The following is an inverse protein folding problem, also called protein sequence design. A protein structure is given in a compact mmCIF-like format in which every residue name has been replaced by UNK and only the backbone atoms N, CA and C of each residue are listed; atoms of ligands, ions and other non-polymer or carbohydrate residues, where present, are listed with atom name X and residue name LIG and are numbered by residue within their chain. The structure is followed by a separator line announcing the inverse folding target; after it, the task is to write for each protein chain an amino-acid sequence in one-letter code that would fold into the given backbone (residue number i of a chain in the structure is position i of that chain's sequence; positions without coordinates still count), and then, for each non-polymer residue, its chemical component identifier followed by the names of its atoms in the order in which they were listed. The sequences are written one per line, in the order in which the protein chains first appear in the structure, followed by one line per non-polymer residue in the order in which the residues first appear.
data_IF_114385397190
#
_entry.id   IF_114385397190
#
_cell.length_a   1.000
_cell.length_b   1.000
_cell.length_c   1.000
_cell.angle_alpha   90.00
_cell.angle_beta   90.00
_cell.angle_gamma   90.00
#
_symmetry.space_group_name_H-M   'P 1'
#
loop_
_entity.id
_entity.type
_entity.pdbx_description
1 polymer ?
#
# COMPACT_ATOMS: atom_id res chain seq x y z
N UNK A 1 -24.27 33.45 11.26
CA UNK A 1 -23.66 33.82 11.89
C UNK A 1 -22.00 33.80 11.19
N UNK A 2 -21.72 34.90 11.36
CA UNK A 2 -20.00 34.98 10.29
C UNK A 2 -19.06 33.86 10.61
N UNK A 3 -18.34 33.59 9.55
CA UNK A 3 -17.02 33.22 9.24
C UNK A 3 -16.11 32.84 10.39
N UNK A 4 -15.53 32.17 11.21
CA UNK A 4 -14.37 32.48 12.29
C UNK A 4 -13.36 32.74 11.52
N UNK A 5 -12.54 33.34 10.95
CA UNK A 5 -11.14 33.62 10.42
C UNK A 5 -9.94 32.80 10.63
N UNK A 6 -9.69 31.83 9.91
CA UNK A 6 -8.19 31.51 9.72
C UNK A 6 -7.40 31.62 11.06
N UNK A 7 -7.37 30.84 12.35
CA UNK A 7 -6.42 30.82 13.35
C UNK A 7 -5.03 30.21 13.24
N UNK A 8 -4.23 31.32 13.18
CA UNK A 8 -3.06 30.79 12.94
C UNK A 8 -2.20 29.71 14.26
N UNK A 9 -1.88 28.43 13.41
CA UNK A 9 -1.07 27.35 13.58
C UNK A 9 -0.44 27.60 14.71
N UNK A 10 -0.01 27.06 15.73
CA UNK A 10 0.95 27.18 16.71
C UNK A 10 2.13 26.83 16.25
N UNK A 11 3.18 28.00 16.50
CA UNK A 11 4.27 28.30 15.93
C UNK A 11 5.39 27.05 16.45
N UNK A 12 5.31 25.94 17.35
CA UNK A 12 5.68 24.71 18.02
C UNK A 12 5.78 23.68 16.69
N UNK A 13 4.59 23.62 16.23
CA UNK A 13 4.41 21.86 14.85
C UNK A 13 4.90 22.08 13.69
N UNK A 14 5.13 23.20 13.55
CA UNK A 14 5.35 24.01 12.14
C UNK A 14 6.81 23.39 12.26
N UNK A 15 7.56 23.37 12.84
CA UNK A 15 9.07 23.19 13.41
C UNK A 15 9.01 21.98 12.96
N UNK A 16 8.27 21.29 13.07
CA UNK A 16 8.17 19.44 13.16
C UNK A 16 8.70 19.04 11.53
N UNK A 17 7.10 19.66 10.96
CA UNK A 17 6.78 19.10 9.57
C UNK A 17 7.89 19.88 8.57
N UNK A 18 8.35 21.12 9.25
CA UNK A 18 9.18 22.27 8.62
C UNK A 18 10.46 21.43 8.72
N UNK A 19 11.15 20.72 10.06
CA UNK A 19 12.30 19.97 10.08
C UNK A 19 12.68 18.70 9.07
N UNK A 20 11.05 18.02 9.06
CA UNK A 20 11.29 16.81 8.35
C UNK A 20 11.48 17.09 6.95
N UNK A 21 11.05 18.37 6.25
CA UNK A 21 10.56 18.74 5.11
C UNK A 21 11.96 19.74 4.80
N UNK A 22 12.92 20.53 5.64
CA UNK A 22 14.39 20.90 5.50
C UNK A 22 15.68 19.76 5.54
N UNK A 23 15.30 18.93 6.49
CA UNK A 23 16.17 17.71 6.49
C UNK A 23 15.90 17.02 5.20
N UNK A 24 14.84 16.78 4.97
CA UNK A 24 14.33 16.32 3.41
C UNK A 24 15.16 17.21 2.00
N UNK A 25 15.14 18.09 2.21
CA UNK A 25 15.63 19.16 1.04
C UNK A 25 17.65 19.36 1.43
N UNK A 26 18.02 18.84 2.56
CA UNK A 26 19.46 19.52 3.03
C UNK A 26 20.49 17.84 2.37
N UNK A 27 19.28 16.62 2.68
CA UNK A 27 20.24 15.24 2.40
C UNK A 27 20.84 15.38 1.43
N UNK A 28 20.35 16.19 0.25
CA UNK A 28 20.62 15.98 -0.78
C UNK A 28 22.10 15.86 -1.58
N UNK A 29 23.10 16.74 -0.59
CA UNK A 29 24.56 17.03 -0.68
C UNK A 29 25.05 17.47 0.25
N UNK A 30 26.21 16.78 0.14
CA UNK A 30 27.04 16.28 1.13
C UNK A 30 28.27 18.21 0.60
N UNK A 31 27.89 19.21 0.59
CA UNK A 31 28.99 20.49 -0.04
C UNK A 31 29.75 21.00 1.52
N UNK A 32 30.84 21.01 1.61
CA UNK A 32 31.51 21.53 2.55
C UNK A 32 31.88 22.97 1.69
N UNK A 33 31.95 23.78 2.56
CA UNK A 33 32.40 25.31 2.17
C UNK A 33 34.00 25.51 1.77
N UNK A 34 34.12 25.59 0.83
CA UNK A 34 35.37 26.50 -0.08
C UNK A 34 35.06 27.57 -0.75
N UNK A 35 35.08 28.39 -0.07
CA UNK A 35 34.49 29.61 -0.88
C UNK A 35 35.22 29.94 -2.23
N UNK A 36 35.00 31.29 -3.35
CA UNK A 36 35.66 31.99 -3.67
C UNK A 36 34.21 32.27 -4.98
N UNK A 37 34.29 33.77 -4.70
CA UNK A 37 33.39 34.59 -5.90
C UNK A 37 33.53 34.57 -7.73
N UNK A 38 32.23 33.94 -7.78
CA UNK A 38 31.95 34.45 -9.11
C UNK A 38 30.53 34.13 -9.67
N UNK A 39 30.41 35.53 -10.08
CA UNK A 39 28.83 35.65 -11.01
C UNK A 39 28.84 35.16 -11.95
N UNK A 40 27.44 35.07 -12.09
CA UNK A 40 26.78 34.00 -13.36
C UNK A 40 25.50 34.64 -13.53
N UNK A 41 25.50 35.55 -14.25
CA UNK A 41 23.93 36.30 -15.06
C UNK A 41 22.81 35.42 -15.43
N UNK A 42 22.07 35.55 -15.01
CA UNK A 42 20.60 34.88 -15.83
C UNK A 42 20.03 36.18 -16.42
N UNK A 43 19.97 35.64 -17.88
CA UNK A 43 19.38 35.64 -18.93
C UNK A 43 17.52 35.33 -19.31
N UNK A 44 16.49 36.30 -19.54
CA UNK A 44 15.45 35.93 -19.16
C UNK A 44 14.95 36.23 -20.80
N UNK A 45 14.35 34.65 -21.18
CA UNK A 45 13.84 34.78 -22.73
C UNK A 45 12.81 35.69 -22.35
N UNK A 46 12.92 36.35 -24.18
CA UNK A 46 11.84 37.36 -24.71
C UNK A 46 10.38 36.63 -25.19
N UNK A 47 9.80 37.84 -24.53
CA UNK A 47 8.31 37.92 -24.98
C UNK A 47 8.41 38.49 -26.87
N UNK A 48 7.37 37.52 -27.62
CA UNK A 48 6.69 38.01 -29.10
C UNK A 48 5.74 38.24 -28.86
N UNK A 49 5.10 39.52 -29.33
CA UNK A 49 3.94 40.51 -29.72
C UNK A 49 2.64 39.76 -30.49
N UNK A 50 1.59 40.07 -30.17
CA UNK A 50 0.60 39.50 -30.54
C UNK A 50 -0.23 40.88 -31.17
N UNK A 51 -0.74 40.91 -32.45
CA UNK A 51 -1.32 41.98 -33.25
C UNK A 51 -2.89 42.34 -32.56
N UNK A 52 -3.00 43.80 -32.13
CA UNK A 52 -4.29 43.99 -32.23
C UNK A 52 -5.18 44.10 -33.66
N UNK A 53 -6.47 44.03 -33.45
CA UNK A 53 -7.38 44.15 -34.83
C UNK A 53 -9.00 43.96 -34.26
N UNK A 54 -9.51 44.65 -33.96
CA UNK A 54 -11.13 44.79 -33.33
C UNK A 54 -11.98 44.51 -34.20
N UNK A 55 -13.25 44.04 -33.34
CA UNK A 55 -14.74 44.20 -33.63
C UNK A 55 -15.78 44.02 -32.38
N UNK A 56 -16.38 44.85 -32.18
CA UNK A 56 -17.34 44.57 -31.10
C UNK A 56 -19.12 44.21 -31.62
N UNK A 57 -19.14 43.29 -31.23
CA UNK A 57 -20.91 42.71 -31.36
C UNK A 57 -20.99 41.67 -29.92
N UNK A 58 -21.90 41.60 -29.50
CA UNK A 58 -23.54 42.01 -29.32
C UNK A 58 -24.12 41.16 -27.96
N UNK A 59 -24.77 41.95 -27.01
CA UNK A 59 -25.08 41.27 -25.50
C UNK A 59 -26.33 40.10 -26.50
N UNK A 60 -26.22 38.69 -26.42
CA UNK A 60 -27.11 38.18 -26.40
C UNK A 60 -26.87 36.64 -25.27
N UNK A 61 -28.15 37.22 -24.33
CA UNK A 61 -28.59 35.75 -23.42
C UNK A 61 -29.10 34.62 -24.39
N UNK A 62 -28.57 33.57 -23.51
CA UNK A 62 -28.85 32.34 -24.11
C UNK A 62 -28.82 31.15 -23.37
N UNK A 63 -30.47 30.52 -23.24
CA UNK A 63 -30.84 29.91 -22.30
C UNK A 63 -30.69 28.38 -21.72
N UNK A 64 -30.04 27.80 -20.46
CA UNK A 64 -29.29 26.62 -20.42
C UNK A 64 -30.65 25.69 -20.55
N UNK A 65 -30.51 24.79 -22.00
CA UNK A 65 -30.83 23.60 -22.45
C UNK A 65 -30.54 22.92 -21.71
N UNK A 66 -31.11 21.61 -20.87
CA UNK A 66 -30.99 20.08 -20.89
C UNK A 66 -30.44 19.41 -22.50
N UNK A 67 -29.60 18.97 -22.02
CA UNK A 67 -29.60 17.47 -23.08
C UNK A 67 -29.06 16.28 -22.69
N UNK A 68 -30.00 15.23 -22.48
CA UNK A 68 -29.23 13.91 -22.07
C UNK A 68 -28.34 13.23 -22.84
N UNK A 69 -27.18 13.19 -22.15
CA UNK A 69 -25.92 12.72 -22.84
C UNK A 69 -26.04 11.26 -22.99
N UNK A 70 -26.31 10.10 -23.71
CA UNK A 70 -26.00 8.44 -23.24
C UNK A 70 -24.22 8.85 -22.96
N UNK A 71 -23.49 7.45 -22.59
CA UNK A 71 -22.80 7.57 -22.09
C UNK A 71 -21.88 6.99 -23.06
N UNK A 72 -20.20 7.46 -23.22
CA UNK A 72 -19.56 7.02 -24.43
C UNK A 72 -19.17 5.44 -24.18
N UNK A 73 -18.68 4.81 -25.30
CA UNK A 73 -18.07 3.40 -24.41
C UNK A 73 -16.73 3.86 -24.20
N UNK A 74 -15.96 3.12 -23.45
CA UNK A 74 -14.66 3.33 -23.27
C UNK A 74 -13.45 2.93 -24.70
N UNK A 75 -12.51 3.98 -24.55
CA UNK A 75 -11.74 3.57 -25.63
C UNK A 75 -11.07 2.58 -25.10
N UNK A 76 -10.26 1.61 -26.23
CA UNK A 76 -9.34 0.70 -26.25
C UNK A 76 -8.00 1.34 -26.33
N UNK A 77 -7.30 1.04 -25.19
CA UNK A 77 -5.66 1.64 -25.05
C UNK A 77 -5.62 0.44 -25.28
N UNK A 78 -4.09 0.71 -26.57
CA UNK A 78 -3.29 -0.99 -26.59
C UNK A 78 -2.48 -1.24 -25.42
N UNK A 79 -2.47 -2.80 -25.29
CA UNK A 79 -1.72 -3.20 -24.15
C UNK A 79 -0.73 -3.26 -24.80
N UNK A 80 0.38 -2.93 -24.50
CA UNK A 80 1.81 -3.90 -24.84
C UNK A 80 2.21 -5.00 -24.13
N UNK A 81 1.89 -6.04 -24.65
CA UNK A 81 2.00 -7.60 -23.71
C UNK A 81 3.90 -7.65 -23.76
N UNK A 82 4.32 -7.54 -22.39
CA UNK A 82 5.75 -7.86 -22.27
C UNK A 82 5.29 -9.10 -22.19
N UNK A 83 5.89 -10.09 -23.10
CA UNK A 83 6.21 -11.78 -22.44
C UNK A 83 7.24 -12.01 -21.81
N UNK A 84 7.54 -12.09 -20.62
CA UNK A 84 8.58 -12.83 -19.77
C UNK A 84 8.67 -14.60 -20.07
N UNK A 85 9.68 -14.72 -20.50
CA UNK A 85 10.20 -15.99 -20.81
C UNK A 85 10.97 -16.55 -19.87
N UNK A 86 10.63 -17.26 -19.04
CA UNK A 86 10.83 -18.46 -17.80
C UNK A 86 11.66 -19.26 -18.38
N UNK A 87 12.30 -19.64 -17.84
CA UNK A 87 13.13 -21.32 -18.50
C UNK A 87 11.99 -22.38 -18.27
N UNK A 88 11.92 -23.72 -19.10
CA UNK A 88 11.64 -24.45 -19.92
C UNK A 88 9.92 -25.22 -19.47
N UNK A 89 8.98 -25.21 -19.83
CA UNK A 89 8.17 -26.15 -19.67
C UNK A 89 8.23 -27.73 -19.50
N UNK A 90 8.31 -28.15 -18.40
CA UNK A 90 8.35 -29.48 -18.44
C UNK A 90 6.78 -30.12 -17.70
N UNK A 91 5.85 -30.27 -18.70
CA UNK A 91 4.65 -30.65 -18.73
C UNK A 91 4.15 -31.76 -17.67
N UNK A 92 3.24 -31.47 -16.73
CA UNK A 92 2.62 -32.56 -16.13
C UNK A 92 1.23 -32.45 -15.96
N UNK A 93 0.20 -33.02 -16.83
CA UNK A 93 -1.36 -33.12 -17.08
C UNK A 93 -1.70 -33.54 -15.42
N UNK A 94 -2.01 -32.57 -14.91
CA UNK A 94 -2.96 -32.44 -13.62
C UNK A 94 -4.25 -33.02 -13.95
N UNK A 95 -4.98 -34.18 -13.85
CA UNK A 95 -6.33 -34.78 -13.91
C UNK A 95 -7.22 -34.40 -12.68
N UNK A 96 -7.90 -33.31 -13.05
CA UNK A 96 -8.94 -32.80 -12.35
C UNK A 96 -9.93 -33.67 -11.45
N UNK A 97 -10.02 -34.28 -10.48
CA UNK A 97 -10.65 -34.92 -9.91
C UNK A 97 -11.67 -34.18 -9.03
N UNK A 98 -13.16 -34.36 -9.52
CA UNK A 98 -13.97 -33.59 -8.65
C UNK A 98 -14.56 -34.15 -7.22
N UNK A 99 -14.30 -33.68 -6.27
CA UNK A 99 -14.15 -34.48 -4.84
C UNK A 99 -15.93 -34.06 -4.59
N UNK A 100 -17.06 -34.50 -4.61
CA UNK A 100 -18.24 -33.81 -4.40
C UNK A 100 -18.80 -35.06 -3.22
N UNK A 101 -18.81 -34.32 -2.16
CA UNK A 101 -19.11 -35.05 -0.82
C UNK A 101 -20.47 -34.16 -0.24
N UNK A 102 -21.48 -35.24 -1.12
CA UNK A 102 -22.99 -34.93 -0.11
C UNK A 102 -22.76 -35.10 1.18
N UNK A 103 -23.16 -34.78 2.27
CA UNK A 103 -23.29 -34.91 3.94
C UNK A 103 -24.45 -35.08 3.59
N UNK A 104 -25.02 -36.59 3.65
CA UNK A 104 -26.52 -36.74 4.20
C UNK A 104 -26.44 -38.03 5.54
N UNK A 105 -26.96 -37.02 6.50
CA UNK A 105 -27.08 -37.03 7.77
C UNK A 105 -28.14 -38.07 8.17
N UNK A 106 -28.42 -39.01 8.78
CA UNK A 106 -29.29 -40.34 8.66
C UNK A 106 -28.71 -41.11 10.02
N UNK A 107 -29.21 -41.45 11.27
CA UNK A 107 -29.77 -42.63 12.22
C UNK A 107 -28.82 -43.47 12.10
N UNK A 108 -28.33 -44.32 13.21
CA UNK A 108 -29.04 -46.06 13.50
C UNK A 108 -27.83 -46.94 14.24
N UNK A 109 -28.15 -47.29 15.01
CA UNK A 109 -27.43 -48.19 15.93
C UNK A 109 -27.74 -49.80 15.38
N UNK A 110 -26.66 -50.19 16.23
CA UNK A 110 -26.48 -51.89 16.44
C UNK A 110 -25.29 -52.22 15.88
N UNK A 111 -24.34 -52.75 16.09
CA UNK A 111 -24.56 -53.80 17.81
C UNK A 111 -24.34 -55.23 16.81
N UNK A 112 -22.46 -55.75 16.86
CA UNK A 112 -22.07 -57.20 16.49
C UNK A 112 -21.44 -57.53 17.37
N UNK A 113 -21.96 -58.71 18.03
CA UNK A 113 -20.91 -59.81 18.54
C UNK A 113 -19.80 -60.61 17.91
N UNK A 114 -18.94 -61.67 18.61
CA UNK A 114 -18.14 -62.65 18.33
C UNK A 114 -18.63 -63.41 17.40
N UNK A 115 -17.44 -64.07 16.98
CA UNK A 115 -16.81 -65.53 16.25
C UNK A 115 -16.08 -65.44 15.08
N UNK A 116 -14.98 -65.85 15.28
CA UNK A 116 -14.25 -66.67 15.91
C UNK A 116 -12.88 -67.53 14.44
N UNK A 117 -11.96 -67.81 15.15
CA UNK A 117 -10.78 -68.65 14.71
C UNK A 117 -10.01 -68.66 13.58
N UNK A 118 -8.73 -68.25 13.58
CA UNK A 118 -7.13 -68.97 12.84
C UNK A 118 -6.99 -68.73 11.79
N UNK A 119 -6.19 -68.02 11.40
CA UNK A 119 -5.07 -68.55 9.98
C UNK A 119 -4.09 -67.47 10.55
N UNK A 120 -3.00 -67.88 10.83
CA UNK A 120 -1.59 -67.91 11.23
C UNK A 120 -0.99 -67.90 9.70
N UNK A 121 -0.87 -66.64 9.02
CA UNK A 121 0.17 -66.46 8.15
C UNK A 121 1.41 -65.50 8.49
N UNK A 122 2.80 -65.79 8.72
CA UNK A 122 4.13 -64.98 8.55
C UNK A 122 4.01 -64.29 7.61
N UNK A 123 3.73 -62.65 7.65
CA UNK A 123 3.65 -61.50 7.11
C UNK A 123 5.27 -61.08 7.37
N UNK A 124 6.38 -61.07 6.87
CA UNK A 124 7.46 -60.92 6.37
C UNK A 124 7.85 -59.47 7.52
N UNK A 125 8.70 -58.95 7.77
CA UNK A 125 9.14 -57.59 8.74
C UNK A 125 9.00 -56.31 7.37
N UNK A 126 7.95 -55.71 7.17
CA UNK A 126 7.76 -54.18 6.13
C UNK A 126 9.10 -53.69 6.83
N UNK A 127 9.57 -53.79 7.07
CA UNK A 127 11.01 -53.02 7.43
C UNK A 127 11.86 -53.35 6.19
N UNK A 128 12.52 -51.80 5.49
CA UNK A 128 13.94 -51.73 5.17
C UNK A 128 13.79 -52.11 3.16
N UNK A 129 13.11 -50.79 3.04
CA UNK A 129 12.80 -50.78 1.78
C UNK A 129 13.39 -48.70 1.91
N UNK A 130 14.48 -49.15 1.64
CA UNK A 130 15.50 -47.48 1.53
C UNK A 130 14.91 -46.49 0.30
N UNK A 131 14.02 -45.92 1.68
CA UNK A 131 13.30 -44.29 0.57
C UNK A 131 14.19 -43.92 0.37
N UNK A 132 15.04 -43.18 -1.12
CA UNK A 132 16.08 -42.61 -1.69
C UNK A 132 15.42 -41.17 -1.57
N UNK A 133 15.16 -40.74 -0.48
CA UNK A 133 14.90 -39.07 0.02
C UNK A 133 15.70 -38.74 -0.96
N UNK A 134 15.55 -38.54 -2.11
CA UNK A 134 16.03 -36.99 -2.79
C UNK A 134 15.61 -36.09 -2.43
N UNK A 135 16.72 -35.35 -1.73
CA UNK A 135 17.13 -33.94 -1.05
C UNK A 135 16.72 -33.15 -2.59
N UNK A 136 15.18 -32.68 -2.24
CA UNK A 136 14.54 -31.15 -3.36
C UNK A 136 15.45 -30.27 -2.39
N UNK A 137 16.25 -30.06 -3.17
CA UNK A 137 16.96 -28.25 -2.70
C UNK A 137 15.41 -27.46 -2.34
N UNK A 138 15.56 -27.45 -0.92
CA UNK A 138 14.40 -26.96 -0.87
C UNK A 138 14.42 -25.11 -1.02
N UNK A 139 13.38 -25.15 -2.07
CA UNK A 139 13.23 -23.77 -2.67
C UNK A 139 12.57 -23.02 -1.20
N UNK A 140 13.10 -22.04 -0.55
CA UNK A 140 12.59 -21.14 0.19
C UNK A 140 11.08 -21.16 -0.10
N UNK A 141 9.89 -20.97 1.20
CA UNK A 141 8.87 -20.42 0.52
C UNK A 141 8.57 -19.25 0.65
N UNK A 142 7.49 -19.12 -0.37
CA UNK A 142 7.34 -17.04 -0.87
C UNK A 142 7.30 -16.87 0.31
N UNK A 143 7.09 -16.99 1.68
CA UNK A 143 6.81 -16.10 2.68
C UNK A 143 8.20 -15.69 3.09
N UNK A 144 9.12 -16.60 3.24
CA UNK A 144 11.05 -16.46 3.47
C UNK A 144 11.29 -15.71 2.48
N UNK A 145 10.82 -15.82 1.15
CA UNK A 145 11.60 -15.18 0.06
C UNK A 145 11.59 -13.95 0.14
N UNK A 146 10.12 -13.11 0.95
CA UNK A 146 9.24 -12.01 1.02
C UNK A 146 10.10 -11.28 1.91
N UNK A 147 10.15 -12.01 3.51
CA UNK A 147 11.02 -11.70 4.06
C UNK A 147 12.66 -11.27 4.12
N UNK A 148 13.15 -12.26 2.88
CA UNK A 148 14.57 -11.83 3.11
C UNK A 148 14.54 -10.74 2.08
N UNK A 149 13.69 -10.77 1.28
CA UNK A 149 13.86 -9.51 0.09
C UNK A 149 13.58 -8.23 0.92
N UNK A 150 12.89 -8.26 2.01
CA UNK A 150 12.69 -7.03 3.01
C UNK A 150 13.71 -6.62 3.99
N UNK A 151 14.37 -7.49 4.43
CA UNK A 151 15.27 -7.34 5.63
C UNK A 151 16.85 -7.18 4.69
N UNK A 152 16.94 -7.79 3.03
CA UNK A 152 18.38 -7.42 2.68
C UNK A 152 18.37 -7.22 1.84
N UNK A 153 17.40 -6.79 0.54
CA UNK A 153 17.59 -5.77 -0.73
C UNK A 153 18.15 -4.52 -0.55
N UNK A 154 19.16 -4.51 -1.29
CA UNK A 154 20.22 -3.20 -0.92
C UNK A 154 19.41 -2.07 -1.81
N UNK A 155 19.31 -0.53 -1.46
CA UNK A 155 18.25 0.41 -2.29
C UNK A 155 19.28 0.70 -3.64
N UNK A 156 20.72 0.46 -3.67
CA UNK A 156 21.35 0.91 -5.35
C UNK A 156 21.07 -0.60 -6.05
N UNK A 157 20.48 -1.32 -5.89
CA UNK A 157 19.77 -2.30 -6.56
C UNK A 157 18.67 -1.60 -7.50
N UNK A 158 18.37 -0.72 -7.50
CA UNK A 158 16.98 -0.06 -7.66
C UNK A 158 17.41 -0.06 -9.31
N UNK A 159 16.41 0.29 -10.39
CA UNK A 159 16.35 1.02 -11.50
C UNK A 159 16.97 2.58 -11.24
N UNK A 160 17.15 3.13 -12.18
CA UNK A 160 17.53 4.99 -12.35
C UNK A 160 16.47 5.57 -12.48
N UNK A 161 16.58 6.37 -11.96
CA UNK A 161 15.13 7.47 -11.24
C UNK A 161 14.03 6.82 -10.35
N UNK A 162 14.63 5.51 -9.79
CA UNK A 162 13.58 5.16 -8.81
C UNK A 162 13.39 5.99 -7.63
N UNK A 163 14.35 6.73 -7.57
CA UNK A 163 14.53 7.51 -6.19
C UNK A 163 13.77 8.55 -6.19
N UNK A 164 14.03 9.41 -7.42
CA UNK A 164 13.39 10.45 -8.07
C UNK A 164 11.72 10.51 -8.39
N UNK A 165 11.20 9.44 -8.81
CA UNK A 165 9.53 8.90 -8.82
C UNK A 165 9.31 9.08 -7.14
N UNK A 166 10.08 7.98 -6.40
CA UNK A 166 9.66 7.87 -4.98
C UNK A 166 9.46 8.94 -4.28
N UNK A 167 10.21 10.08 -4.37
CA UNK A 167 10.19 10.98 -3.84
C UNK A 167 9.08 11.94 -4.17
N UNK A 168 8.59 11.88 -5.72
CA UNK A 168 7.64 12.58 -6.16
C UNK A 168 6.44 12.02 -5.32
N UNK A 169 6.17 10.63 -5.34
CA UNK A 169 5.03 9.91 -5.11
C UNK A 169 4.80 10.50 -3.34
N UNK A 170 5.70 9.83 -2.60
CA UNK A 170 6.28 10.19 -0.73
C UNK A 170 5.24 12.07 -0.77
N UNK A 171 6.24 12.63 -1.55
CA UNK A 171 4.87 14.06 -1.45
C UNK A 171 3.65 14.53 -2.21
N UNK A 172 3.78 13.85 -3.27
CA UNK A 172 2.10 13.46 -3.41
C UNK A 172 1.06 12.76 -2.03
N UNK A 173 1.50 11.76 -1.49
CA UNK A 173 0.37 11.42 -0.46
C UNK A 173 0.82 12.17 0.34
N UNK A 174 1.66 12.42 1.11
CA UNK A 174 1.63 13.47 2.02
C UNK A 174 0.91 15.00 1.91
N UNK A 175 0.58 15.48 0.78
CA UNK A 175 -0.37 16.60 0.16
C UNK A 175 -1.76 15.68 -0.01
N UNK A 176 -2.41 14.53 -0.19
CA UNK A 176 -3.47 14.15 0.01
C UNK A 176 -3.49 14.01 1.30
N UNK A 177 -2.94 13.74 1.94
CA UNK A 177 -2.90 13.66 3.87
C UNK A 177 -3.29 14.55 4.56
N UNK A 178 -2.67 15.75 3.29
CA UNK A 178 -3.17 17.13 4.92
C UNK A 178 -4.31 17.74 4.01
N UNK A 179 -4.84 17.46 2.57
CA UNK A 179 -6.10 17.97 1.69
C UNK A 179 -7.15 17.10 2.86
N UNK A 180 -7.21 15.88 3.28
CA UNK A 180 -8.17 15.07 3.66
C UNK A 180 -8.56 15.46 5.26
N UNK A 181 -7.71 16.61 5.35
CA UNK A 181 -8.12 17.25 7.14
C UNK A 181 -9.76 17.81 7.58
N UNK A 182 -9.79 17.82 6.20
CA UNK A 182 -11.00 19.02 6.05
C UNK A 182 -12.21 18.32 5.67
N UNK A 183 -11.81 16.67 5.06
CA UNK A 183 -12.96 15.91 4.49
C UNK A 183 -14.22 15.53 5.48
N UNK A 184 -15.29 14.81 5.30
CA UNK A 184 -16.08 14.45 5.64
C UNK A 184 -15.62 13.44 6.65
N UNK A 185 -14.75 12.69 6.40
CA UNK A 185 -14.35 11.64 7.26
C UNK A 185 -13.40 12.63 8.89
N UNK A 186 -13.82 13.81 8.61
CA UNK A 186 -12.92 14.32 9.79
C UNK A 186 -13.57 14.62 11.47
N UNK A 187 -14.92 14.87 11.28
CA UNK A 187 -15.34 15.11 12.55
C UNK A 187 -16.06 13.45 13.43
N UNK A 188 -16.31 12.10 12.60
CA UNK A 188 -16.21 11.14 13.18
C UNK A 188 -15.10 10.64 14.00
N UNK A 189 -13.44 10.60 12.74
CA UNK A 189 -12.67 10.23 13.21
C UNK A 189 -11.97 11.34 14.74
N UNK A 190 -12.33 12.31 14.93
CA UNK A 190 -12.23 13.13 16.05
C UNK A 190 -12.99 12.54 16.77
N UNK A 191 -14.33 12.40 16.99
CA UNK A 191 -15.20 11.72 17.65
C UNK A 191 -14.54 10.13 18.18
N UNK A 192 -14.05 9.58 17.55
CA UNK A 192 -13.63 8.26 17.61
C UNK A 192 -12.29 8.08 18.70
N UNK A 193 -11.40 9.51 18.22
CA UNK A 193 -10.06 9.83 19.13
C UNK A 193 -10.36 10.12 20.43
N UNK A 194 -11.25 10.72 20.67
CA UNK A 194 -11.73 11.30 21.87
C UNK A 194 -12.58 10.24 22.92
N UNK A 195 -13.35 9.47 22.20
CA UNK A 195 -14.46 8.32 23.14
C UNK A 195 -12.85 7.19 23.22
N UNK A 196 -11.96 7.05 22.70
CA UNK A 196 -11.09 5.57 22.38
C UNK A 196 -10.00 6.12 23.84
N UNK A 197 -10.08 6.94 23.83
CA UNK A 197 -8.99 7.49 24.88
C UNK A 197 -7.29 6.90 24.65
N UNK A 198 -7.36 7.34 22.90
CA UNK A 198 -5.92 7.13 22.75
C UNK A 198 -5.07 8.36 23.04
N UNK A 199 -3.52 7.26 23.91
CA UNK A 199 -2.74 8.46 24.58
C UNK A 199 -1.13 8.07 23.34
N UNK A 200 -0.66 9.16 23.30
CA UNK A 200 0.64 9.06 23.00
C UNK A 200 1.03 10.28 22.29
N UNK A 201 1.64 9.89 21.21
CA UNK A 201 2.96 11.51 21.20
C UNK A 201 3.02 11.33 19.80
N UNK A 202 2.68 10.27 18.84
CA UNK A 202 2.23 10.16 17.34
C UNK A 202 1.61 11.43 16.83
N UNK A 203 1.83 11.91 15.85
CA UNK A 203 0.77 13.13 15.22
C UNK A 203 -0.54 12.93 14.30
N UNK A 204 -1.09 13.16 14.36
CA UNK A 204 -2.48 13.30 13.50
C UNK A 204 -2.50 14.43 12.63
N UNK A 205 -1.32 14.59 11.42
CA UNK A 205 -1.23 15.49 10.53
C UNK A 205 -2.07 16.08 10.06
N UNK A 206 -1.56 17.61 9.73
CA UNK A 206 -2.33 18.66 9.45
C UNK A 206 -3.36 18.77 10.54
N UNK A 207 -3.41 18.47 12.08
CA UNK A 207 -3.89 18.90 13.28
C UNK A 207 -2.88 19.49 14.80
N UNK A 208 -3.53 19.54 15.33
CA UNK A 208 -2.57 19.58 16.90
C UNK A 208 -2.97 18.07 17.58
N UNK A 209 -3.43 17.71 17.05
CA UNK A 209 -3.53 16.48 17.83
C UNK A 209 -2.51 15.45 17.75
N UNK A 210 -2.70 14.01 18.97
CA UNK A 210 -1.90 13.35 18.82
C UNK A 210 -2.55 11.82 19.32
N UNK A 211 -2.03 11.09 19.37
CA UNK A 211 -3.03 9.84 20.03
C UNK A 211 -1.60 8.07 19.79
N UNK A 212 -1.83 7.42 19.78
CA UNK A 212 -0.90 6.12 19.90
C UNK A 212 -1.08 6.11 18.68
N UNK A 213 0.29 5.25 18.49
CA UNK A 213 1.12 4.99 16.94
C UNK A 213 0.22 4.93 15.81
N UNK A 214 -0.70 3.07 15.95
CA UNK A 214 -1.84 2.51 16.10
C UNK A 214 -3.24 3.86 15.15
N UNK A 215 -3.55 4.42 16.32
CA UNK A 215 -4.88 5.18 16.20
C UNK A 215 -4.32 6.22 15.08
N UNK A 216 -3.38 7.25 15.42
CA UNK A 216 -2.94 8.12 14.62
C UNK A 216 -2.86 7.74 13.26
N UNK A 217 -1.70 6.13 12.88
CA UNK A 217 -2.04 5.37 11.50
C UNK A 217 -3.38 5.46 10.80
N UNK A 218 -4.14 4.86 12.02
CA UNK A 218 -5.69 4.72 11.11
C UNK A 218 -6.62 5.95 10.65
N UNK A 219 -5.75 7.04 11.27
CA UNK A 219 -6.14 8.51 11.17
C UNK A 219 -6.06 9.03 10.01
N UNK A 220 -4.31 9.44 10.12
CA UNK A 220 -3.63 9.50 8.69
C UNK A 220 -4.17 8.98 7.34
N UNK A 221 -3.82 7.35 7.74
CA UNK A 221 -4.41 6.87 6.28
C UNK A 221 -5.43 7.48 5.62
N UNK A 222 -6.48 7.49 6.48
CA UNK A 222 -8.29 8.26 6.59
C UNK A 222 -8.14 9.37 5.63
N UNK A 223 -7.23 9.75 6.70
CA UNK A 223 -7.05 11.32 5.38
C UNK A 223 -6.22 11.44 4.52
N UNK A 224 -5.32 10.80 4.10
CA UNK A 224 -4.85 10.52 2.91
C UNK A 224 -5.33 10.05 1.64
N UNK A 225 -6.58 8.90 2.28
CA UNK A 225 -7.29 8.69 1.31
C UNK A 225 -8.97 8.98 1.05
N UNK A 226 -9.12 10.04 1.57
CA UNK A 226 -10.11 10.73 1.91
C UNK A 226 -11.01 11.14 0.44
N UNK A 227 -10.39 11.80 -0.12
CA UNK A 227 -10.44 12.64 -1.16
C UNK A 227 -10.20 11.58 -2.68
N UNK A 228 -9.72 10.12 -2.45
CA UNK A 228 -9.49 9.74 -3.58
C UNK A 228 -8.17 10.48 -4.77
N UNK A 229 -7.71 10.95 -4.23
CA UNK A 229 -6.75 11.95 -4.95
C UNK A 229 -5.10 11.62 -4.79
N UNK A 230 -5.12 10.58 -3.81
CA UNK A 230 -3.93 9.95 -3.38
C UNK A 230 -3.24 8.65 -4.77
N UNK A 231 -1.81 8.48 -4.56
CA UNK A 231 -1.42 7.56 -5.89
C UNK A 231 -1.83 6.26 -6.02
N UNK A 232 -1.95 5.52 -7.52
CA UNK A 232 -2.38 4.75 -7.75
C UNK A 232 -1.39 3.00 -8.28
N UNK A 233 -1.61 2.26 -7.94
CA UNK A 233 -0.20 1.44 -8.40
C UNK A 233 -1.30 0.09 -9.65
N UNK A 234 -1.55 0.60 -10.84
CA UNK A 234 -2.38 -0.51 -11.30
C UNK A 234 -1.78 -2.18 -11.30
N UNK A 235 -0.88 -2.25 -11.18
CA UNK A 235 -0.67 -4.03 -10.87
C UNK A 235 -1.16 -4.75 -9.66
N UNK A 236 -1.05 -3.58 -8.67
CA UNK A 236 -1.99 -3.89 -7.71
C UNK A 236 -3.15 -3.22 -7.52
N UNK A 237 -4.39 -3.37 -8.06
CA UNK A 237 -5.25 -1.86 -8.33
C UNK A 237 -5.53 -1.43 -7.05
N UNK A 238 -5.21 -0.73 -6.39
CA UNK A 238 -5.35 -0.14 -5.14
C UNK A 238 -3.51 1.17 -4.45
N UNK A 239 -4.01 1.34 -3.56
CA UNK A 239 -2.98 3.02 -3.35
C UNK A 239 -2.05 2.22 -1.71
N UNK A 240 -0.95 1.88 -2.51
CA UNK A 240 0.06 1.13 -1.61
C UNK A 240 0.71 2.66 -0.83
N UNK A 241 1.20 3.72 -1.51
CA UNK A 241 1.68 4.75 -0.86
C UNK A 241 0.93 5.28 0.45
N UNK A 242 -0.52 5.56 0.57
CA UNK A 242 -1.47 5.91 0.99
C UNK A 242 -1.22 5.26 3.04
N UNK A 243 -1.42 3.59 2.65
CA UNK A 243 -0.69 2.96 3.62
C UNK A 243 0.46 2.74 4.37
N UNK A 244 1.62 2.87 3.65
CA UNK A 244 2.81 2.89 4.07
C UNK A 244 2.65 4.29 4.56
N UNK A 245 2.68 5.20 4.13
CA UNK A 245 2.84 6.37 4.60
C UNK A 245 2.40 6.82 5.90
N UNK A 246 0.66 6.31 5.83
CA UNK A 246 -0.40 6.77 7.12
C UNK A 246 0.42 5.43 8.60
N UNK A 247 0.96 4.25 8.13
CA UNK A 247 1.80 3.17 8.95
C UNK A 247 2.96 4.11 9.84
N UNK A 248 3.72 4.13 8.78
CA UNK A 248 5.06 5.02 9.08
C UNK A 248 5.09 6.17 9.85
N UNK A 249 4.58 7.10 9.27
CA UNK A 249 4.63 8.48 10.04
C UNK A 249 4.81 8.70 11.48
N UNK A 250 3.48 7.83 11.67
CA UNK A 250 3.35 7.93 13.34
C UNK A 250 4.14 6.83 14.00
N UNK A 251 5.09 6.17 13.79
CA UNK A 251 5.82 4.95 14.43
C UNK A 251 7.61 6.11 14.28
N UNK A 252 8.14 7.36 13.78
CA UNK A 252 8.71 8.17 13.74
C UNK A 252 8.68 8.46 15.08
N UNK A 253 9.77 8.32 16.02
CA UNK A 253 10.07 8.96 17.11
C UNK A 253 10.52 10.33 16.79
N UNK A 254 11.14 11.20 17.93
CA UNK A 254 11.16 12.13 18.24
C UNK A 254 12.95 12.58 17.14
N UNK A 255 13.76 11.37 17.01
CA UNK A 255 15.09 11.32 16.65
C UNK A 255 14.86 10.99 15.12
N UNK A 256 15.53 11.97 14.53
CA UNK A 256 15.58 11.96 13.13
C UNK A 256 16.26 10.54 12.12
N UNK A 257 15.08 10.59 11.29
CA UNK A 257 15.09 9.41 10.71
C UNK A 257 15.34 10.28 9.43
N UNK A 258 16.56 9.71 8.49
CA UNK A 258 17.07 10.30 7.70
C UNK A 258 16.13 10.12 6.08
N UNK A 259 15.98 10.97 4.96
CA UNK A 259 14.56 11.00 4.21
C UNK A 259 15.24 9.30 3.27
N UNK A 260 16.41 9.27 2.92
CA UNK A 260 16.71 7.96 2.51
C UNK A 260 16.01 7.02 3.18
N UNK A 261 16.19 6.62 4.16
CA UNK A 261 15.96 5.55 5.19
C UNK A 261 14.35 5.57 4.96
N UNK A 262 13.30 6.57 4.67
CA UNK A 262 12.02 6.90 4.66
C UNK A 262 11.81 6.31 3.27
N UNK A 263 12.97 6.51 2.49
CA UNK A 263 12.24 6.06 0.91
C UNK A 263 12.40 4.82 0.25
N UNK A 264 13.89 4.60 1.16
CA UNK A 264 14.01 2.93 1.15
C UNK A 264 12.70 1.63 1.67
N UNK A 265 12.31 2.40 2.86
CA UNK A 265 11.12 1.56 3.56
C UNK A 265 9.66 1.61 2.80
N UNK A 266 9.97 2.87 2.15
CA UNK A 266 8.62 3.11 0.70
C UNK A 266 8.29 1.84 0.05
N UNK A 267 10.27 2.16 -0.85
CA UNK A 267 10.28 1.33 -1.82
C UNK A 267 9.84 -0.38 -2.05
N UNK A 268 10.58 -0.49 -0.55
CA UNK A 268 10.38 -1.93 -0.28
C UNK A 268 9.10 -2.05 0.12
N UNK A 269 7.93 -1.64 0.35
CA UNK A 269 6.67 -1.83 0.99
C UNK A 269 6.05 -1.74 -0.14
N UNK A 270 6.35 -1.01 -1.57
CA UNK A 270 5.42 -0.97 -2.69
C UNK A 270 5.75 -1.82 -3.35
N UNK A 271 6.97 -2.74 -3.58
CA UNK A 271 7.67 -3.44 -4.84
C UNK A 271 7.09 -5.18 -3.60
N UNK A 272 7.04 -4.83 -2.16
CA UNK A 272 6.33 -6.22 -1.79
C UNK A 272 4.68 -5.95 -2.23
N UNK A 273 3.88 -5.35 -1.76
CA UNK A 273 2.66 -4.80 -2.34
C UNK A 273 2.25 -5.00 -3.77
N UNK A 274 2.91 -4.84 -4.51
CA UNK A 274 2.97 -5.16 -6.17
C UNK A 274 3.64 -6.48 -6.31
N UNK A 275 4.09 -7.13 -5.87
CA UNK A 275 4.26 -8.73 -6.05
C UNK A 275 3.13 -9.08 -5.71
N UNK A 276 2.23 -9.51 -4.42
CA UNK A 276 1.43 -10.01 -3.69
C UNK A 276 0.23 -9.35 -4.77
N UNK A 277 0.06 -8.32 -5.05
CA UNK A 277 -0.80 -8.16 -6.68
C UNK A 277 -0.63 -8.37 -7.29
N UNK A 278 0.53 -8.87 -8.25
CA UNK A 278 0.64 -10.11 -9.22
C UNK A 278 0.02 -11.69 -8.88
N UNK A 279 0.44 -11.54 -7.86
CA UNK A 279 0.10 -13.28 -7.34
C UNK A 279 -1.62 -13.22 -7.00
N UNK A 280 -1.99 -12.00 -6.58
CA UNK A 280 -3.19 -12.55 -6.45
C UNK A 280 -4.16 -12.14 -7.57
N UNK A 281 -3.60 -11.45 -9.03
CA UNK A 281 -4.52 -11.28 -10.41
C UNK A 281 -5.52 -10.46 -10.21
N UNK A 282 -6.36 -9.93 -10.99
CA UNK A 282 -6.88 -8.79 -11.16
C UNK A 282 -8.52 -9.78 -10.74
N UNK A 283 -8.37 -11.24 -10.89
CA UNK A 283 -9.63 -11.86 -9.84
C UNK A 283 -10.14 -11.64 -8.62
N UNK A 284 -9.18 -11.04 -7.79
CA UNK A 284 -9.11 -10.63 -6.51
C UNK A 284 -9.87 -9.56 -6.59
N UNK A 285 -10.13 -8.22 -7.32
CA UNK A 285 -10.42 -7.19 -7.17
C UNK A 285 -11.77 -7.30 -7.93
N UNK A 286 -12.06 -8.28 -8.86
CA UNK A 286 -13.41 -8.63 -9.43
C UNK A 286 -14.17 -9.42 -8.61
N UNK A 287 -13.54 -9.99 -7.53
CA UNK A 287 -14.51 -10.74 -6.69
C UNK A 287 -14.96 -9.81 -5.77
N UNK A 288 -14.87 -8.04 -5.43
CA UNK A 288 -15.39 -7.33 -4.61
C UNK A 288 -14.25 -6.69 -3.74
N UNK A 289 -13.01 -7.58 -3.59
CA UNK A 289 -12.37 -6.59 -2.65
C UNK A 289 -11.45 -5.59 -2.80
N UNK A 290 -11.48 -4.71 -1.90
CA UNK A 290 -10.38 -3.08 -2.22
C UNK A 290 -9.07 -3.37 -1.85
N UNK A 291 -7.98 -3.51 -2.87
CA UNK A 291 -6.73 -4.01 -3.23
C UNK A 291 -5.79 -2.94 -1.74
N UNK A 292 -6.47 -2.03 -1.32
CA UNK A 292 -5.92 -1.06 -0.74
C UNK A 292 -5.68 -1.44 0.62
N UNK A 293 -7.27 -2.12 1.04
CA UNK A 293 -7.09 -2.83 2.47
C UNK A 293 -6.68 -3.94 2.59
N UNK A 294 -7.46 -4.71 1.48
CA UNK A 294 -6.59 -6.52 1.57
C UNK A 294 -5.16 -6.58 0.97
N UNK A 295 -4.56 -5.98 0.54
CA UNK A 295 -2.93 -5.90 0.11
C UNK A 295 -2.07 -5.13 0.45
N UNK A 296 -2.41 -3.44 0.56
CA UNK A 296 -2.16 -2.50 1.10
C UNK A 296 -1.22 -2.55 2.43
N UNK A 297 -2.30 -3.64 3.62
CA UNK A 297 -1.72 -4.10 4.94
C UNK A 297 -0.37 -4.92 4.62
N UNK A 298 0.02 -5.72 3.59
CA UNK A 298 1.17 -5.91 3.05
C UNK A 298 2.13 -5.09 2.93
N UNK A 299 2.03 -3.96 2.32
CA UNK A 299 2.66 -2.80 2.07
C UNK A 299 3.17 -2.33 3.38
N UNK A 300 2.39 -1.67 3.74
CA UNK A 300 2.83 -1.03 4.94
C UNK A 300 3.53 -1.54 5.82
N UNK A 301 3.31 -3.34 6.26
CA UNK A 301 4.04 -4.09 7.00
C UNK A 301 5.51 -3.90 6.62
N UNK A 302 6.12 -3.86 5.61
CA UNK A 302 6.76 -4.47 4.82
C UNK A 302 7.26 -3.46 4.39
N UNK A 303 7.40 -1.65 4.76
CA UNK A 303 8.05 -0.55 4.77
C UNK A 303 8.18 -0.43 6.09
N UNK A 304 7.19 -0.66 7.30
CA UNK A 304 7.68 -0.94 8.82
C UNK A 304 9.02 -1.91 9.32
N UNK A 305 8.46 -3.16 8.55
CA UNK A 305 10.02 -4.15 8.97
C UNK A 305 10.90 -3.72 8.31
N UNK A 306 10.86 -3.54 7.44
CA UNK A 306 12.43 -2.68 6.50
C UNK A 306 13.01 -1.34 7.46
N UNK A 307 12.06 0.08 7.90
CA UNK A 307 12.47 0.68 8.50
C UNK A 307 13.04 0.16 9.84
N UNK A 308 12.46 -0.51 10.92
CA UNK A 308 12.81 -1.14 11.82
C UNK A 308 13.78 -2.17 12.55
N UNK A 309 14.25 -2.29 10.89
CA UNK A 309 15.55 -3.94 10.63
C UNK A 309 15.28 -4.45 11.24
N UNK A 310 13.82 -5.60 11.28
CA UNK A 310 13.44 -6.64 11.92
C UNK A 310 14.12 -7.84 10.66
N UNK A 311 14.08 -9.18 12.10
CA UNK A 311 14.77 -9.88 11.51
C UNK A 311 13.49 -10.81 10.44
N UNK A 312 14.19 -11.62 9.52
CA UNK A 312 13.45 -12.13 8.53
C UNK A 312 12.57 -13.37 9.62
N UNK A 313 12.43 -13.67 10.64
CA UNK A 313 11.89 -14.61 11.51
C UNK A 313 10.53 -13.77 11.89
N UNK A 314 10.88 -12.78 12.40
CA UNK A 314 9.75 -11.63 13.17
C UNK A 314 8.74 -11.43 12.19
N UNK A 315 9.92 -10.70 10.07
CA UNK A 315 8.85 -10.53 9.51
C UNK A 315 8.30 -11.61 9.04
N UNK A 316 7.61 -13.06 9.01
CA UNK A 316 7.68 -14.01 8.37
C UNK A 316 6.04 -14.31 9.38
N UNK A 317 6.28 -14.12 10.94
CA UNK A 317 5.10 -13.92 11.58
C UNK A 317 4.07 -13.00 11.43
N UNK A 318 4.80 -11.57 11.37
CA UNK A 318 4.15 -10.65 11.23
C UNK A 318 3.28 -10.66 9.98
N UNK A 319 4.07 -11.45 9.02
CA UNK A 319 3.13 -11.18 7.91
C UNK A 319 1.85 -12.45 7.52
N UNK A 320 1.75 -13.84 8.44
CA UNK A 320 0.97 -14.50 9.42
C UNK A 320 0.14 -13.30 9.67
N UNK A 321 0.38 -12.67 10.57
CA UNK A 321 -0.80 -11.70 11.45
C UNK A 321 -1.75 -10.81 10.49
N UNK A 322 -1.04 -10.29 9.68
CA UNK A 322 -1.46 -8.87 9.00
C UNK A 322 -2.43 -9.97 8.04
N UNK A 323 -2.04 -11.01 7.24
CA UNK A 323 -2.82 -12.18 6.84
C UNK A 323 -4.27 -12.24 7.48
N UNK A 324 -4.54 -12.42 8.65
CA UNK A 324 -5.61 -12.41 9.50
C UNK A 324 -6.42 -11.02 9.99
N UNK A 325 -5.58 -10.07 9.61
CA UNK A 325 -6.53 -9.04 9.07
C UNK A 325 -6.72 -7.96 7.98
N UNK A 326 -6.55 -8.85 6.94
CA UNK A 326 -6.65 -7.86 5.88
C UNK A 326 -7.77 -8.28 5.65
N UNK A 327 -8.57 -7.18 5.35
CA UNK A 327 -10.37 -6.88 4.70
C UNK A 327 -9.95 -5.06 3.87
N UNK A 328 -11.49 -5.26 3.31
CA UNK A 328 -11.86 -3.99 2.75
C UNK A 328 -12.59 -4.61 1.36
N UNK A 329 -13.57 -3.71 1.62
CA UNK A 329 -14.89 -4.66 -0.09
C UNK A 329 -15.22 -3.21 -0.71
N UNK A 330 -15.23 -3.39 -2.05
CA UNK A 330 -15.50 -2.49 -3.20
C UNK A 330 -16.86 -2.05 -2.98
N UNK A 331 -17.60 -2.95 -2.47
CA UNK A 331 -19.05 -2.54 -2.07
C UNK A 331 -19.09 -0.86 -0.91
N UNK A 332 -18.30 -0.81 -0.57
CA UNK A 332 -18.29 0.38 0.46
C UNK A 332 -17.25 1.84 -0.31
N UNK A 333 -17.32 1.22 -1.85
CA UNK A 333 -16.75 2.57 -2.43
C UNK A 333 -18.62 4.08 -2.71
N UNK A 334 -17.94 5.03 -2.38
CA UNK A 334 -18.84 5.74 -2.26
C UNK A 334 -19.12 6.19 -0.94
N UNK A 335 -19.08 5.81 0.06
CA UNK A 335 -19.39 5.86 1.41
C UNK A 335 -17.89 6.24 2.22
N UNK A 336 -18.12 7.02 3.17
CA UNK A 336 -16.78 7.07 4.44
C UNK A 336 -15.90 5.51 4.80
N UNK A 337 -16.35 4.64 4.32
CA UNK A 337 -15.80 3.72 4.76
C UNK A 337 -14.46 3.23 3.75
N UNK A 338 -14.77 3.56 2.53
CA UNK A 338 -13.53 3.68 1.57
C UNK A 338 -12.36 4.14 2.26
N UNK A 339 -12.22 5.47 2.84
CA UNK A 339 -11.06 5.48 3.19
C UNK A 339 -10.71 4.96 4.40
N UNK A 340 -11.20 3.98 5.08
CA UNK A 340 -10.99 3.66 6.32
C UNK A 340 -10.10 2.12 6.19
N UNK A 341 -10.49 1.84 4.83
CA UNK A 341 -9.73 0.19 4.47
C UNK A 341 -8.23 0.75 4.15
#
# INVERSE_FOLDING_TARGET
MPMASARSFPALKQGMIENLWEQWMRSGEALRPSGTEGAVSIAKPNARPVPAGARRAGKRHLRLGHRDEEPMPPARLPVHRAVWVGPERTGMLVRRRRYRRRVDCRDGAAGYSRHGARGRRSLADPAQTPIIRQRRRAVPGLTETIAAFIAETRIEDAPAGADEKGKKVLADTFAAMLAGVGSEVAEPLKRYLEESRSTGTSPILGTALTASPEVAAMINGTFGHSLDFDDVLPIMPGHPSVTIMGAVLPTLDREPISGRRLLDAHRVGVEVGAKIGVAMTMGHYDRGFHATGTLGIFSALAALCRLHRLDRQTIRIAFGIAASMASGLRRNFGTMTKPLH
#
